data_IF_674178037921
#
_entry.id   IF_674178037921
#
_cell.length_a   1.000
_cell.length_b   1.000
_cell.length_c   1.000
_cell.angle_alpha   90.00
_cell.angle_beta   90.00
_cell.angle_gamma   90.00
#
_symmetry.space_group_name_H-M   'P 1'
#
loop_
_entity.id
_entity.type
_entity.pdbx_description
1 polymer ?
#
# COMPACT_ATOMS: atom_id res chain seq x y z
N UNK A 1 5.86 -5.46 -6.15
CA UNK A 1 5.10 -6.29 -5.29
C UNK A 1 4.35 -5.13 -4.84
N UNK A 2 3.43 -5.31 -4.91
CA UNK A 2 2.12 -4.39 -4.07
C UNK A 2 2.16 -4.11 -2.97
N UNK A 3 2.89 -3.12 -2.20
CA UNK A 3 2.07 -2.67 -0.79
C UNK A 3 0.89 -2.40 -0.53
N UNK A 4 -0.21 -3.54 -0.33
CA UNK A 4 -1.35 -3.15 -0.03
C UNK A 4 -1.66 -3.25 1.75
N UNK A 5 -2.17 -1.65 1.78
CA UNK A 5 -2.46 -1.28 3.00
C UNK A 5 -4.04 -1.62 3.13
N UNK A 6 -4.37 -1.86 4.14
CA UNK A 6 -5.43 -2.20 4.67
C UNK A 6 -6.04 -1.63 5.63
N UNK A 7 -6.60 -0.39 5.94
CA UNK A 7 -6.85 0.32 6.90
C UNK A 7 -8.65 -0.22 7.13
N UNK A 8 -8.41 -1.00 8.21
CA UNK A 8 -10.29 -1.29 9.51
C UNK A 8 -10.40 -0.34 10.43
N UNK A 9 -11.39 1.15 9.70
CA UNK A 9 -11.88 2.09 10.45
C UNK A 9 -12.88 1.19 11.03
N UNK A 10 -13.34 1.03 12.40
CA UNK A 10 -14.73 0.86 13.26
C UNK A 10 -15.44 1.85 13.31
N UNK A 11 -16.25 2.44 12.31
CA UNK A 11 -16.76 3.33 12.68
C UNK A 11 -17.91 2.89 12.14
N UNK A 12 -19.09 1.96 13.14
CA UNK A 12 -20.53 1.79 12.97
C UNK A 12 -20.57 1.14 11.50
N UNK A 13 -20.18 0.35 11.60
CA UNK A 13 -20.36 -0.42 9.97
C UNK A 13 -21.33 -1.67 10.61
N UNK A 14 -22.10 -2.08 9.52
CA UNK A 14 -23.55 -3.13 9.45
C UNK A 14 -22.75 -4.33 10.21
N UNK A 15 -23.87 -4.70 11.16
CA UNK A 15 -23.96 -5.86 12.06
C UNK A 15 -23.77 -7.65 10.87
N UNK A 16 -23.91 -7.45 10.33
CA UNK A 16 -24.12 -8.94 9.30
C UNK A 16 -23.06 -9.38 8.59
N UNK A 17 -21.39 -8.80 9.11
CA UNK A 17 -20.22 -9.51 8.09
C UNK A 17 -20.21 -10.39 8.76
N UNK A 18 -20.31 -11.61 8.23
CA UNK A 18 -19.86 -12.83 9.10
C UNK A 18 -18.82 -13.02 8.76
N UNK A 19 -17.46 -12.55 9.43
CA UNK A 19 -16.05 -12.52 9.63
C UNK A 19 -16.08 -13.74 10.16
N UNK A 20 -15.44 -14.78 9.87
CA UNK A 20 -15.16 -15.95 10.79
C UNK A 20 -13.43 -15.95 11.54
N UNK A 21 -13.38 -14.84 12.46
CA UNK A 21 -11.70 -14.35 12.55
C UNK A 21 -11.08 -15.64 13.00
N UNK A 22 -11.56 -16.90 13.48
CA UNK A 22 -10.95 -18.04 13.80
C UNK A 22 -10.59 -19.05 12.35
N UNK A 23 -10.80 -18.93 11.46
CA UNK A 23 -10.80 -19.36 10.14
C UNK A 23 -9.50 -19.03 9.47
N UNK A 24 -8.47 -20.12 9.75
CA UNK A 24 -7.25 -19.65 9.01
C UNK A 24 -6.70 -20.34 8.27
N UNK A 25 -7.38 -20.28 6.73
CA UNK A 25 -7.16 -21.41 5.72
C UNK A 25 -5.73 -21.97 5.17
N UNK A 26 -4.83 -20.46 5.61
CA UNK A 26 -3.11 -21.19 5.55
C UNK A 26 -2.72 -21.35 6.62
N UNK A 27 -2.02 -22.65 6.32
CA UNK A 27 -0.60 -23.52 7.20
C UNK A 27 0.35 -21.89 8.03
N UNK A 28 0.03 -20.91 7.87
CA UNK A 28 1.03 -19.38 8.68
C UNK A 28 0.99 -20.36 9.82
N UNK A 29 1.86 -20.14 10.86
CA UNK A 29 2.48 -19.92 12.30
C UNK A 29 1.32 -18.87 12.85
N UNK A 30 1.08 -17.49 11.90
CA UNK A 30 0.92 -16.16 12.23
C UNK A 30 -0.27 -16.69 12.74
N UNK A 31 -0.79 -16.19 13.95
CA UNK A 31 -2.22 -15.77 14.69
C UNK A 31 -2.83 -14.55 13.68
N UNK A 32 -4.48 -14.42 13.70
CA UNK A 32 -4.85 -13.31 13.72
C UNK A 32 -5.14 -12.08 14.26
N UNK A 33 -4.80 -10.75 13.87
CA UNK A 33 -4.67 -9.83 14.58
C UNK A 33 -5.81 -9.21 14.47
N UNK A 34 -6.33 -9.20 15.90
CA UNK A 34 -7.75 -8.34 16.23
C UNK A 34 -7.47 -6.85 16.81
N UNK A 35 -7.45 -6.20 16.51
CA UNK A 35 -7.53 -4.41 16.99
C UNK A 35 -8.46 -3.61 17.36
N UNK A 36 -9.71 -3.07 18.35
CA UNK A 36 -10.59 -2.43 18.82
C UNK A 36 -10.61 -0.90 17.99
N UNK A 37 -9.41 -0.23 18.14
CA UNK A 37 -9.23 0.92 17.92
C UNK A 37 -8.53 1.56 16.18
N UNK A 38 -7.87 0.43 16.17
CA UNK A 38 -7.61 0.32 14.57
C UNK A 38 -5.82 -0.43 14.23
N UNK A 39 -5.91 -0.57 12.89
CA UNK A 39 -4.65 -1.68 12.79
C UNK A 39 -3.99 -1.04 11.45
N UNK A 40 -2.76 -1.29 11.22
CA UNK A 40 -1.25 -0.62 10.52
C UNK A 40 -0.67 -2.23 10.18
N UNK A 41 -0.88 -2.44 8.36
CA UNK A 41 -0.37 -3.62 8.04
C UNK A 41 0.72 -2.93 6.66
N UNK A 42 1.61 -3.69 7.08
CA UNK A 42 2.40 -3.23 6.17
C UNK A 42 3.64 -4.75 6.39
N UNK A 43 4.53 -4.60 4.88
CA UNK A 43 5.58 -5.69 4.82
C UNK A 43 6.98 -5.09 5.56
N UNK A 44 7.17 -3.98 6.33
CA UNK A 44 8.09 -3.65 7.23
C UNK A 44 7.75 -3.44 8.76
N UNK A 45 8.44 -4.12 9.66
CA UNK A 45 7.87 -3.56 11.46
C UNK A 45 8.13 -2.00 11.42
N UNK A 46 9.71 -1.31 11.28
CA UNK A 46 9.25 0.04 11.33
C UNK A 46 8.61 1.03 10.92
N UNK A 47 7.82 0.66 9.50
CA UNK A 47 7.11 1.60 8.60
C UNK A 47 5.57 1.28 9.54
N UNK A 48 5.62 -0.14 10.08
CA UNK A 48 3.85 -0.26 11.26
C UNK A 48 3.96 0.32 12.33
N UNK A 49 5.16 0.97 12.60
CA UNK A 49 5.48 1.60 14.03
C UNK A 49 4.67 3.15 14.14
N UNK A 50 5.75 3.29 12.97
CA UNK A 50 5.49 4.95 11.95
C UNK A 50 3.71 5.25 11.87
N UNK A 51 3.02 4.10 11.59
CA UNK A 51 1.38 4.38 11.02
C UNK A 51 0.88 4.39 12.64
N UNK A 52 1.33 3.44 13.41
CA UNK A 52 0.57 3.07 14.63
C UNK A 52 0.66 4.53 15.81
N UNK A 53 1.86 5.14 15.53
CA UNK A 53 2.43 6.47 16.33
C UNK A 53 1.32 7.35 16.01
N UNK A 54 0.98 7.64 14.52
CA UNK A 54 0.16 8.51 14.16
C UNK A 54 -1.33 8.23 14.90
N UNK A 55 -2.11 6.93 14.51
CA UNK A 55 -2.95 6.43 14.93
C UNK A 55 -3.03 7.15 16.97
N UNK A 56 -1.99 6.69 17.67
CA UNK A 56 -1.98 7.12 19.05
C UNK A 56 -1.70 8.66 19.05
N UNK A 57 -1.19 9.28 18.48
CA UNK A 57 -1.41 10.82 18.21
C UNK A 57 -2.79 11.57 17.88
N UNK A 58 -3.44 10.40 17.97
CA UNK A 58 -4.52 11.14 17.78
C UNK A 58 -5.14 11.27 15.86
N UNK A 59 -4.28 10.66 14.74
CA UNK A 59 -3.87 11.22 13.65
C UNK A 59 -5.20 9.85 13.30
N UNK A 60 -6.12 10.13 11.92
CA UNK A 60 -6.87 9.13 11.71
C UNK A 60 -5.93 8.21 10.32
N UNK A 61 -6.78 7.25 10.02
CA UNK A 61 -6.49 6.24 8.93
C UNK A 61 -5.50 6.87 7.67
N UNK A 62 -5.60 7.77 7.20
CA UNK A 62 -4.72 8.56 5.86
C UNK A 62 -3.68 9.31 6.56
N UNK A 63 -3.50 9.59 7.92
CA UNK A 63 -2.24 10.49 8.31
C UNK A 63 -1.32 8.96 8.74
N UNK A 64 -2.25 8.16 9.06
CA UNK A 64 -1.19 7.10 9.56
C UNK A 64 -0.83 5.63 7.99
N UNK A 65 -1.29 6.09 7.12
CA UNK A 65 -0.97 5.65 5.49
C UNK A 65 0.21 6.36 5.28
N UNK A 66 0.15 7.50 5.65
CA UNK A 66 1.33 8.16 5.09
C UNK A 66 2.47 8.61 5.56
N UNK A 67 2.35 8.41 7.13
CA UNK A 67 3.49 8.12 7.85
C UNK A 67 3.84 6.39 7.30
N UNK A 68 3.56 5.64 7.11
CA UNK A 68 3.91 4.40 6.82
C UNK A 68 4.24 4.78 5.49
N UNK A 69 3.87 4.92 4.19
CA UNK A 69 4.12 5.04 3.04
C UNK A 69 6.18 5.77 3.20
N UNK A 70 6.18 7.12 3.79
CA UNK A 70 6.99 7.82 3.86
C UNK A 70 7.89 7.18 4.75
N UNK A 71 7.58 6.31 5.95
CA UNK A 71 9.07 5.41 6.59
C UNK A 71 9.48 3.90 5.05
N UNK A 72 8.44 4.02 4.44
CA UNK A 72 9.42 3.05 3.67
C UNK A 72 9.90 3.34 2.29
N UNK A 73 10.12 4.32 2.76
CA UNK A 73 10.58 4.93 1.57
C UNK A 73 12.52 4.39 1.67
N UNK A 74 12.11 4.59 3.18
CA UNK A 74 13.97 4.67 3.71
C UNK A 74 14.38 2.97 3.77
N UNK A 75 12.90 2.03 4.82
CA UNK A 75 13.30 0.91 5.26
C UNK A 75 13.19 -0.09 4.35
N UNK A 76 12.21 0.48 2.97
CA UNK A 76 12.35 -0.82 1.96
C UNK A 76 12.63 0.35 0.66
N UNK A 77 13.92 0.38 0.74
CA UNK A 77 13.77 1.42 -0.94
C UNK A 77 13.95 0.65 -2.60
N UNK A 78 13.91 -0.62 -1.98
CA UNK A 78 13.64 -1.11 -3.38
C UNK A 78 12.47 -1.16 -3.76
N UNK A 79 11.58 -1.11 -3.47
CA UNK A 79 10.19 -1.39 -3.96
C UNK A 79 9.30 0.48 -3.53
N UNK A 80 9.77 1.18 -2.78
CA UNK A 80 9.37 2.19 -2.27
C UNK A 80 9.99 3.51 -2.58
N UNK A 81 9.66 4.72 -2.90
CA UNK A 81 10.11 5.89 -3.06
C UNK A 81 9.20 7.06 -3.37
N UNK A 82 9.69 8.24 -3.22
CA UNK A 82 8.74 9.69 -3.16
C UNK A 82 8.42 9.96 -4.68
N UNK A 83 8.95 9.33 -5.33
CA UNK A 83 8.01 9.55 -6.47
C UNK A 83 8.01 8.40 -7.57
N UNK A 84 7.63 7.68 -6.75
CA UNK A 84 6.83 5.97 -7.22
C UNK A 84 5.63 6.16 -7.57
N UNK A 85 4.87 4.98 -8.26
CA UNK A 85 3.56 5.19 -8.18
C UNK A 85 3.17 5.08 -6.74
N UNK A 86 1.99 5.03 -7.19
CA UNK A 86 1.02 5.58 -5.51
C UNK A 86 -0.43 4.89 -6.00
N UNK A 87 -1.24 3.91 -5.17
CA UNK A 87 -2.87 3.78 -5.74
C UNK A 87 -2.99 4.09 -4.38
N UNK A 88 -4.53 4.44 -3.87
CA UNK A 88 -5.28 4.63 -2.65
C UNK A 88 -6.97 4.07 -2.66
N UNK A 89 -7.55 3.34 -1.85
CA UNK A 89 -8.67 3.41 -1.52
C UNK A 89 -9.26 3.74 -0.13
N UNK A 90 -9.68 4.81 -0.22
CA UNK A 90 -10.17 5.68 0.85
C UNK A 90 -11.63 5.31 1.56
N UNK A 91 -12.02 4.68 2.74
CA UNK A 91 -13.32 4.93 3.00
C UNK A 91 -13.91 5.67 4.30
N UNK A 92 -14.04 7.02 4.02
CA UNK A 92 -14.35 8.35 5.02
C UNK A 92 -15.66 8.73 4.89
N UNK A 93 -16.27 8.84 5.86
CA UNK A 93 -17.52 9.01 6.31
C UNK A 93 -18.49 8.69 5.36
N UNK A 94 -19.01 7.00 4.98
CA UNK A 94 -19.69 6.72 4.66
C UNK A 94 -19.87 6.72 2.74
N UNK A 95 -18.17 7.13 2.35
CA UNK A 95 -18.02 7.62 1.20
C UNK A 95 -16.59 7.04 0.55
N UNK A 96 -16.33 6.29 -0.91
CA UNK A 96 -15.22 5.63 -1.31
C UNK A 96 -14.39 6.53 -2.08
N UNK A 97 -13.58 6.77 -2.08
CA UNK A 97 -12.32 7.59 -2.62
C UNK A 97 -11.05 7.16 -3.36
N UNK A 98 -11.31 6.83 -4.59
CA UNK A 98 -10.03 6.29 -5.08
C UNK A 98 -9.25 7.58 -5.79
N UNK A 99 -7.86 6.66 -5.69
CA UNK A 99 -6.61 7.53 -6.01
C UNK A 99 -5.82 6.54 -7.04
N UNK A 100 -5.18 6.64 -8.21
CA UNK A 100 -4.49 6.11 -9.11
C UNK A 100 -3.62 7.33 -10.02
N UNK A 101 -2.22 7.42 -9.01
CA UNK A 101 -1.34 8.01 -9.33
C UNK A 101 0.10 7.21 -9.80
N UNK A 102 -0.21 6.58 -10.99
CA UNK A 102 0.31 5.47 -11.72
C UNK A 102 1.74 6.47 -12.37
N UNK A 103 1.65 7.70 -12.48
CA UNK A 103 2.07 8.92 -12.99
C UNK A 103 2.31 8.43 -14.97
N UNK A 104 2.94 9.14 -15.23
CA UNK A 104 3.06 9.70 -16.72
C UNK A 104 4.25 8.46 -17.53
N UNK A 105 4.31 7.43 -18.51
CA UNK A 105 4.94 7.28 -19.22
C UNK A 105 6.06 8.21 -19.76
N UNK A 106 7.39 7.76 -19.90
CA UNK A 106 8.52 9.39 -20.40
C UNK A 106 8.01 9.48 -21.89
N UNK A 107 8.32 10.51 -22.08
CA UNK A 107 7.97 11.21 -23.13
C UNK A 107 8.46 10.74 -24.20
N UNK A 108 9.51 10.26 -24.03
CA UNK A 108 10.40 9.89 -25.52
C UNK A 108 10.17 8.22 -25.59
N UNK A 109 9.11 7.48 -25.15
CA UNK A 109 8.50 6.11 -25.34
C UNK A 109 7.37 6.15 -26.31
N UNK A 110 7.51 5.13 -27.25
CA UNK A 110 6.90 4.78 -28.17
C UNK A 110 6.38 3.45 -27.96
N UNK A 111 5.32 2.61 -28.66
CA UNK A 111 4.92 1.25 -29.11
C UNK A 111 5.84 1.00 -29.95
N UNK A 112 6.48 1.41 -31.07
CA UNK A 112 7.40 1.24 -31.74
C UNK A 112 8.71 0.83 -31.54
N UNK A 113 9.33 1.87 -30.32
CA UNK A 113 10.63 1.50 -29.60
C UNK A 113 10.11 0.39 -28.09
N UNK A 114 8.95 0.06 -27.85
CA UNK A 114 8.84 -0.89 -27.31
C UNK A 114 9.06 -2.62 -27.73
N UNK A 115 8.30 -2.45 -28.91
CA UNK A 115 8.41 -3.81 -29.66
C UNK A 115 9.79 -4.16 -30.63
N UNK A 116 10.54 -2.70 -30.62
CA UNK A 116 12.18 -2.95 -31.17
C UNK A 116 12.87 -4.04 -29.83
N UNK A 117 11.98 -3.53 -28.48
CA UNK A 117 13.25 -4.23 -27.35
C UNK A 117 13.18 -5.98 -27.81
N UNK A 118 14.07 -6.66 -27.62
CA UNK A 118 13.98 -8.53 -27.60
C UNK A 118 12.74 -8.71 -26.38
N UNK A 119 12.09 -9.05 -26.98
CA UNK A 119 11.41 -10.30 -26.29
C UNK A 119 11.97 -11.39 -25.33
N UNK A 120 13.32 -10.90 -24.60
CA UNK A 120 13.81 -11.40 -23.67
C UNK A 120 13.87 -11.60 -22.58
N UNK A 121 13.08 -12.54 -21.62
CA UNK A 121 12.79 -12.54 -20.13
C UNK A 121 12.59 -11.08 -19.38
N UNK A 122 12.27 -10.37 -18.43
CA UNK A 122 13.06 -9.40 -17.57
C UNK A 122 14.39 -8.93 -17.64
N UNK A 123 14.34 -7.82 -18.60
CA UNK A 123 15.41 -6.94 -18.64
C UNK A 123 14.88 -5.46 -18.10
N UNK A 124 15.86 -5.41 -17.00
CA UNK A 124 15.04 -3.81 -16.32
C UNK A 124 15.71 -2.86 -17.63
N UNK A 125 15.09 -2.28 -18.14
CA UNK A 125 15.22 -0.94 -19.45
C UNK A 125 15.82 0.19 -18.47
N UNK A 126 16.91 0.49 -18.47
CA UNK A 126 17.43 1.67 -17.88
C UNK A 126 17.27 2.64 -19.22
N UNK A 127 16.59 2.88 -19.05
CA UNK A 127 16.27 4.41 -19.87
C UNK A 127 16.83 5.62 -19.48
N UNK A 128 17.92 6.32 -20.25
CA UNK A 128 18.44 7.42 -19.27
C UNK A 128 17.65 8.41 -19.90
N UNK A 129 17.56 9.15 -18.32
CA UNK A 129 17.00 10.55 -18.06
C UNK A 129 18.06 11.59 -18.63
N UNK A 130 17.17 11.77 -20.14
CA UNK A 130 17.92 13.80 -20.11
C UNK A 130 17.55 14.86 -19.37
#
# INVERSE_FOLDING_TARGET
MECLLYFLYNGGGDKNMNINYYDNPFSSKRMNIIARNGVVCTGNNLATQAGLRMLQAGGNAVDAAIATAACLTVVEPCSNGLGSDGFAIVWMKDKMYGMNSSGHSPYLISADKINEIPKRGWIPVTVPVL
#
